data_IF_789143858147
#
_entry.id   IF_789143858147
#
_cell.length_a   1.000
_cell.length_b   1.000
_cell.length_c   1.000
_cell.angle_alpha   90.00
_cell.angle_beta   90.00
_cell.angle_gamma   90.00
#
_symmetry.space_group_name_H-M   'P 1'
#
loop_
_entity.id
_entity.type
_entity.pdbx_description
1 polymer ?
#
# COMPACT_ATOMS: atom_id res chain seq x y z
N UNK A 1 20.14 -23.38 55.85
CA UNK A 1 19.07 -22.96 54.74
C UNK A 1 18.50 -24.48 54.32
N UNK A 2 17.03 -24.06 54.61
CA UNK A 2 15.94 -25.62 54.07
C UNK A 2 15.92 -25.89 52.47
N UNK A 3 16.15 -26.82 52.14
CA UNK A 3 16.63 -27.48 51.00
C UNK A 3 14.93 -28.04 50.59
N UNK A 4 14.08 -27.80 50.70
CA UNK A 4 12.42 -27.86 50.48
C UNK A 4 11.59 -27.43 49.36
N UNK A 5 11.98 -26.05 48.85
CA UNK A 5 11.55 -25.61 47.64
C UNK A 5 12.68 -25.75 46.48
N UNK A 6 12.61 -26.57 45.44
CA UNK A 6 13.36 -26.79 44.24
C UNK A 6 12.42 -27.05 43.38
N UNK A 7 13.43 -26.82 41.89
CA UNK A 7 12.40 -26.73 40.92
C UNK A 7 12.60 -28.57 40.06
N UNK A 8 11.18 -28.43 39.48
CA UNK A 8 10.94 -29.63 38.83
C UNK A 8 11.95 -29.57 37.34
N UNK A 9 13.08 -30.33 37.92
CA UNK A 9 13.77 -31.19 36.47
C UNK A 9 13.01 -31.99 35.74
N UNK A 10 12.28 -32.88 36.02
CA UNK A 10 11.22 -33.89 35.47
C UNK A 10 9.76 -34.18 35.56
N UNK A 11 9.24 -33.93 34.93
CA UNK A 11 7.56 -33.66 34.68
C UNK A 11 7.35 -35.27 35.41
N UNK A 12 6.41 -35.72 36.10
CA UNK A 12 5.50 -36.60 36.28
C UNK A 12 5.55 -37.45 34.89
N UNK A 13 5.75 -38.42 34.44
CA UNK A 13 5.56 -39.54 33.70
C UNK A 13 4.10 -40.48 34.28
N UNK A 14 3.08 -40.27 33.24
CA UNK A 14 2.09 -40.94 33.30
C UNK A 14 2.68 -42.44 32.59
N UNK A 15 2.31 -43.30 33.66
CA UNK A 15 3.14 -44.28 32.76
C UNK A 15 1.85 -45.26 32.31
N UNK A 16 2.12 -45.70 30.94
CA UNK A 16 0.96 -46.36 29.98
C UNK A 16 0.83 -47.55 30.79
N UNK A 17 -0.51 -47.97 30.58
CA UNK A 17 -1.07 -49.13 29.72
C UNK A 17 -2.05 -48.85 29.31
N UNK A 18 -2.03 -49.27 27.94
CA UNK A 18 -2.61 -49.09 26.90
C UNK A 18 -4.29 -49.16 26.99
N UNK A 19 -5.20 -48.15 28.13
CA UNK A 19 -6.71 -48.35 28.63
C UNK A 19 -6.39 -48.24 30.03
N UNK A 20 -5.90 -47.63 30.68
CA UNK A 20 -5.95 -47.33 32.09
C UNK A 20 -5.17 -47.19 33.17
N UNK A 21 -4.87 -46.01 34.16
CA UNK A 21 -4.12 -46.15 35.09
C UNK A 21 -4.72 -47.29 36.10
N UNK A 22 -4.38 -48.30 35.91
CA UNK A 22 -4.10 -49.51 36.97
C UNK A 22 -3.32 -48.78 37.67
N UNK A 23 -3.70 -48.56 38.95
CA UNK A 23 -2.29 -48.67 40.21
C UNK A 23 -2.52 -49.89 40.73
N UNK A 24 -2.28 -50.93 40.19
CA UNK A 24 -1.82 -52.32 40.62
C UNK A 24 -3.39 -52.92 41.58
N UNK A 25 -4.37 -52.17 41.22
CA UNK A 25 -5.28 -52.10 42.73
C UNK A 25 -6.57 -51.94 42.30
N UNK A 26 -7.90 -51.99 43.12
CA UNK A 26 -9.12 -52.40 43.00
C UNK A 26 -9.58 -51.13 42.05
N UNK A 27 -10.16 -51.14 41.08
CA UNK A 27 -11.14 -50.37 40.61
C UNK A 27 -12.06 -49.19 41.47
N UNK A 28 -11.32 -48.15 41.50
CA UNK A 28 -12.23 -46.79 41.80
C UNK A 28 -13.93 -46.63 41.95
N UNK A 29 -14.28 -46.53 42.85
CA UNK A 29 -15.70 -45.99 42.38
C UNK A 29 -16.02 -44.88 42.79
N UNK A 30 -15.06 -43.74 43.26
CA UNK A 30 -15.46 -42.63 43.01
C UNK A 30 -15.22 -41.96 41.51
N UNK A 31 -16.06 -40.57 41.05
CA UNK A 31 -16.03 -40.25 40.13
C UNK A 31 -16.43 -38.97 40.36
N UNK A 32 -15.71 -38.17 39.54
CA UNK A 32 -15.42 -36.32 39.59
C UNK A 32 -17.24 -35.96 39.12
N UNK A 33 -17.75 -35.13 39.27
CA UNK A 33 -19.05 -34.29 38.79
C UNK A 33 -18.31 -33.99 37.09
N UNK A 34 -17.47 -33.83 36.65
CA UNK A 34 -16.76 -33.56 35.57
C UNK A 34 -16.59 -35.24 34.58
N UNK A 35 -16.93 -36.24 35.29
CA UNK A 35 -17.16 -37.28 35.09
C UNK A 35 -18.60 -38.23 34.60
N UNK A 36 -19.36 -37.30 34.67
CA UNK A 36 -21.26 -37.95 34.38
C UNK A 36 -21.16 -37.21 32.90
N UNK A 37 -22.10 -38.10 32.35
CA UNK A 37 -22.68 -38.31 31.00
C UNK A 37 -22.92 -37.16 30.59
N UNK A 38 -21.80 -36.07 29.71
CA UNK A 38 -21.88 -35.16 29.07
C UNK A 38 -21.37 -35.18 27.51
N UNK A 39 -22.15 -34.43 27.01
CA UNK A 39 -21.98 -34.84 25.08
C UNK A 39 -21.79 -36.23 24.35
N UNK A 40 -22.62 -36.94 24.87
CA UNK A 40 -23.42 -38.23 24.90
C UNK A 40 -23.42 -38.83 23.82
N UNK A 41 -22.99 -37.33 22.11
CA UNK A 41 -23.86 -37.70 21.28
C UNK A 41 -22.57 -37.00 20.08
N UNK A 42 -22.04 -37.71 19.23
CA UNK A 42 -21.06 -36.53 18.75
C UNK A 42 -21.86 -36.27 17.27
N UNK A 43 -21.07 -35.28 17.09
CA UNK A 43 -21.55 -34.29 15.84
C UNK A 43 -21.08 -34.45 14.63
N UNK A 44 -21.39 -35.20 13.24
CA UNK A 44 -21.11 -35.70 12.48
C UNK A 44 -21.15 -34.60 11.22
N UNK A 45 -20.45 -34.35 10.49
CA UNK A 45 -20.50 -33.21 9.39
C UNK A 45 -21.74 -33.33 8.38
N UNK A 46 -22.41 -32.55 7.89
CA UNK A 46 -23.87 -32.64 7.12
C UNK A 46 -23.31 -32.26 5.72
N UNK A 47 -23.69 -32.98 4.73
CA UNK A 47 -23.74 -32.27 3.09
C UNK A 47 -23.93 -30.70 3.40
N UNK A 48 -22.88 -30.15 3.04
CA UNK A 48 -22.51 -28.65 2.82
C UNK A 48 -21.57 -28.19 4.02
N UNK A 49 -21.50 -29.32 4.77
CA UNK A 49 -20.25 -28.68 6.23
C UNK A 49 -19.13 -29.00 5.91
N UNK A 50 -18.26 -29.45 4.45
CA UNK A 50 -17.22 -30.30 4.08
C UNK A 50 -17.08 -31.73 4.60
N UNK A 51 -17.99 -32.30 4.12
CA UNK A 51 -17.97 -34.02 4.53
C UNK A 51 -16.26 -34.53 3.65
N UNK A 52 -16.24 -35.26 3.87
CA UNK A 52 -14.72 -35.96 3.35
C UNK A 52 -15.07 -36.35 2.15
N UNK A 53 -16.13 -36.80 2.05
CA UNK A 53 -16.69 -37.23 0.45
C UNK A 53 -16.64 -35.77 -0.98
N UNK A 54 -17.24 -34.44 0.05
CA UNK A 54 -17.06 -33.38 -0.78
C UNK A 54 -15.66 -32.88 -1.13
N UNK A 55 -15.05 -33.00 -0.45
CA UNK A 55 -13.44 -32.31 0.10
C UNK A 55 -12.61 -33.05 -1.13
N UNK A 56 -12.57 -34.44 -1.64
CA UNK A 56 -12.32 -35.25 -2.36
C UNK A 56 -12.54 -34.66 -3.58
N UNK A 57 -14.18 -34.68 -3.72
CA UNK A 57 -14.19 -33.89 -5.45
C UNK A 57 -14.20 -32.52 -5.66
N UNK A 58 -13.91 -31.77 -4.48
CA UNK A 58 -13.40 -30.52 -5.03
C UNK A 58 -11.97 -29.78 -5.39
N UNK A 59 -11.88 -29.34 -6.35
CA UNK A 59 -10.39 -28.70 -6.61
C UNK A 59 -9.90 -27.31 -5.83
N UNK A 60 -9.87 -27.79 -5.01
CA UNK A 60 -9.20 -26.68 -3.47
C UNK A 60 -8.19 -26.14 -4.01
N UNK A 61 -7.35 -26.02 -5.13
CA UNK A 61 -6.48 -25.09 -5.61
C UNK A 61 -6.78 -24.23 -6.18
N UNK A 62 -7.47 -24.08 -7.62
CA UNK A 62 -8.61 -23.79 -8.41
C UNK A 62 -9.25 -22.04 -7.04
N UNK A 63 -10.52 -23.04 -6.38
CA UNK A 63 -10.97 -22.13 -5.53
C UNK A 63 -10.01 -21.11 -4.89
N UNK A 64 -9.11 -21.87 -4.26
CA UNK A 64 -7.80 -20.98 -3.46
C UNK A 64 -7.57 -19.72 -4.53
N UNK A 65 -7.26 -19.90 -5.72
CA UNK A 65 -6.85 -18.78 -6.41
C UNK A 65 -7.63 -17.65 -6.92
N UNK A 66 -9.01 -18.55 -7.27
CA UNK A 66 -9.96 -17.48 -7.41
C UNK A 66 -10.55 -16.98 -6.22
N UNK A 67 -10.32 -17.34 -4.72
CA UNK A 67 -10.50 -16.37 -3.62
C UNK A 67 -9.49 -15.48 -3.09
N UNK A 68 -8.08 -15.78 -3.77
CA UNK A 68 -7.07 -14.56 -3.55
C UNK A 68 -6.48 -13.81 -4.71
N UNK A 69 -7.39 -13.97 -6.03
CA UNK A 69 -7.73 -13.02 -6.73
C UNK A 69 -8.84 -12.09 -6.03
N UNK A 70 -9.82 -12.56 -6.03
CA UNK A 70 -11.05 -11.22 -5.51
C UNK A 70 -11.18 -11.05 -4.03
N UNK A 71 -9.82 -11.36 -3.44
CA UNK A 71 -9.66 -10.79 -2.13
C UNK A 71 -8.47 -10.14 -2.80
N UNK A 72 -7.78 -10.01 -3.47
CA UNK A 72 -6.73 -9.03 -3.95
C UNK A 72 -7.11 -7.59 -4.62
N UNK A 73 -8.59 -8.31 -5.66
CA UNK A 73 -9.26 -7.15 -5.88
C UNK A 73 -10.29 -6.20 -5.25
N UNK A 74 -10.45 -6.37 -3.80
CA UNK A 74 -11.00 -6.12 -2.96
C UNK A 74 -10.33 -4.97 -2.37
N UNK A 75 -9.03 -5.58 -1.68
CA UNK A 75 -7.70 -4.65 -1.17
C UNK A 75 -7.30 -4.02 -1.86
N UNK A 76 -7.42 -3.88 -3.63
CA UNK A 76 -7.16 -2.85 -4.35
C UNK A 76 -8.04 -1.62 -4.22
N UNK A 77 -9.49 -2.03 -4.30
CA UNK A 77 -10.40 -0.96 -4.06
C UNK A 77 -10.57 -0.32 -2.82
N UNK A 78 -10.58 -0.86 -1.59
CA UNK A 78 -10.14 -0.09 -0.47
C UNK A 78 -8.72 0.59 0.06
N UNK A 79 -7.83 0.48 -0.14
CA UNK A 79 -6.84 1.28 -0.82
C UNK A 79 -7.11 2.51 -1.74
N UNK A 80 -7.66 2.52 -2.61
CA UNK A 80 -8.03 3.17 -3.82
C UNK A 80 -9.29 4.52 -3.40
N UNK A 81 -10.04 3.75 -2.31
CA UNK A 81 -11.10 4.83 -1.59
C UNK A 81 -10.47 5.05 -0.67
N UNK A 82 -9.45 4.71 0.34
CA UNK A 82 -8.55 5.75 1.35
C UNK A 82 -7.68 6.37 0.29
N UNK A 83 -7.13 6.41 -0.47
CA UNK A 83 -6.39 7.36 -1.41
C UNK A 83 -6.93 8.32 -2.02
N UNK A 84 -8.30 7.80 -2.70
CA UNK A 84 -8.96 8.90 -3.34
C UNK A 84 -9.60 9.80 -2.38
N UNK A 85 -10.06 9.07 -0.83
CA UNK A 85 -10.04 10.31 0.11
C UNK A 85 -9.03 11.18 0.40
N UNK A 86 -8.01 10.79 0.40
CA UNK A 86 -6.78 11.66 0.64
C UNK A 86 -6.87 12.28 -0.53
N UNK A 87 -6.69 12.11 -1.33
CA UNK A 87 -6.49 13.28 -2.49
C UNK A 87 -7.82 14.21 -2.72
N UNK A 88 -9.03 14.08 -2.69
CA UNK A 88 -10.27 14.71 -1.65
C UNK A 88 -9.96 15.67 -0.87
N UNK A 89 -9.87 14.90 0.18
CA UNK A 89 -9.05 15.87 1.34
C UNK A 89 -8.60 16.51 1.29
N UNK A 90 -7.02 16.59 0.44
CA UNK A 90 -5.74 17.28 -0.25
C UNK A 90 -6.21 18.06 -0.99
N UNK A 91 -7.60 17.87 -2.14
CA UNK A 91 -7.90 19.02 -3.33
C UNK A 91 -8.81 19.99 -2.35
N UNK A 92 -9.54 20.08 -1.29
CA UNK A 92 -10.82 20.46 -0.45
C UNK A 92 -9.67 21.23 0.61
N UNK A 93 -8.32 20.67 1.10
CA UNK A 93 -7.42 21.89 1.71
C UNK A 93 -6.46 22.54 0.45
N UNK A 94 -6.50 22.37 -0.88
CA UNK A 94 -5.93 23.40 -1.39
C UNK A 94 -6.81 24.35 -1.92
N UNK A 95 -8.46 24.18 -2.04
CA UNK A 95 -9.26 25.03 -2.57
C UNK A 95 -9.34 26.07 -1.69
N UNK A 96 -9.29 25.66 0.15
CA UNK A 96 -9.00 26.63 0.98
C UNK A 96 -8.01 27.82 1.27
N UNK A 97 -7.03 27.09 0.85
CA UNK A 97 -5.74 27.86 0.62
C UNK A 97 -4.99 28.39 -0.89
N UNK A 98 -5.94 29.36 -1.34
CA UNK A 98 -5.68 29.47 -2.44
C UNK A 98 -3.92 30.23 -2.59
N UNK A 99 -3.34 29.87 -3.50
CA UNK A 99 -1.81 30.80 -4.01
C UNK A 99 -0.68 29.42 -4.58
N UNK A 100 -0.78 29.39 -5.87
CA UNK A 100 -0.09 28.33 -6.45
C UNK A 100 1.73 28.02 -6.43
N UNK A 101 1.89 28.40 -5.07
CA UNK A 101 3.27 28.42 -4.46
C UNK A 101 3.49 27.10 -4.28
N UNK A 102 2.46 26.53 -4.13
CA UNK A 102 2.72 24.82 -3.17
C UNK A 102 3.45 24.01 -4.24
N UNK A 103 2.98 24.29 -5.18
CA UNK A 103 3.62 22.87 -6.42
C UNK A 103 4.85 23.02 -7.23
N UNK A 104 5.57 24.48 -6.98
CA UNK A 104 6.75 24.64 -7.08
C UNK A 104 7.68 24.02 -6.12
N UNK A 105 7.17 24.00 -4.77
CA UNK A 105 8.43 24.10 -3.48
C UNK A 105 7.65 22.31 -3.39
N UNK A 106 6.69 21.62 -3.86
CA UNK A 106 6.69 20.24 -3.63
C UNK A 106 7.52 19.65 -4.77
N UNK A 107 8.09 20.04 -6.19
CA UNK A 107 8.97 19.41 -6.92
C UNK A 107 9.98 19.07 -6.70
N UNK A 108 10.41 20.43 -5.63
CA UNK A 108 12.18 21.07 -5.33
C UNK A 108 12.20 20.29 -4.01
N UNK A 109 11.46 19.82 -3.25
CA UNK A 109 11.67 18.91 -2.06
C UNK A 109 11.49 17.46 -2.55
N UNK A 110 10.62 17.07 -3.55
CA UNK A 110 10.63 16.11 -4.17
C UNK A 110 11.91 15.28 -4.76
N UNK A 111 12.80 16.31 -5.34
CA UNK A 111 14.13 15.89 -5.68
C UNK A 111 15.05 16.27 -5.24
N UNK A 112 15.31 16.72 -4.12
CA UNK A 112 16.23 16.63 -2.62
C UNK A 112 15.74 15.41 -1.95
N UNK A 113 15.29 14.62 -1.92
CA UNK A 113 14.89 13.43 -1.30
C UNK A 113 14.47 12.03 -2.05
N UNK A 114 14.74 11.97 -3.62
CA UNK A 114 15.11 10.92 -4.52
C UNK A 114 16.37 10.25 -3.94
N UNK A 115 15.74 9.89 -2.89
CA UNK A 115 17.18 8.92 -2.26
C UNK A 115 17.16 7.24 -3.27
N UNK A 116 18.00 7.18 -4.50
CA UNK A 116 18.45 6.14 -5.23
C UNK A 116 18.10 4.90 -5.06
N UNK A 117 16.89 4.10 -4.25
CA UNK A 117 17.22 3.17 -3.79
C UNK A 117 15.51 2.77 -3.71
N UNK A 118 14.34 3.36 -4.47
CA UNK A 118 13.25 2.67 -5.11
C UNK A 118 13.65 2.01 -5.82
N UNK A 119 14.35 1.13 -6.21
CA UNK A 119 14.32 -0.12 -6.98
C UNK A 119 12.83 -1.21 -6.98
N UNK A 120 12.36 0.01 -7.81
CA UNK A 120 11.29 -0.87 -8.87
C UNK A 120 11.97 -2.07 -9.76
N UNK A 121 12.29 -3.26 -9.03
CA UNK A 121 12.39 -4.03 -9.59
C UNK A 121 10.99 -5.14 -10.58
N UNK A 122 10.63 -4.16 -11.54
CA UNK A 122 10.10 -4.57 -12.62
C UNK A 122 10.59 -5.62 -13.36
N UNK A 123 11.13 -7.06 -13.11
CA UNK A 123 11.52 -7.97 -13.26
C UNK A 123 10.53 -8.54 -14.08
N UNK A 124 10.27 -8.10 -15.36
CA UNK A 124 10.11 -10.03 -16.53
C UNK A 124 10.62 -9.25 -17.59
N UNK A 125 11.86 -9.34 -17.83
CA UNK A 125 12.83 -9.72 -19.00
C UNK A 125 11.80 -10.48 -20.12
N UNK A 126 12.34 -10.17 -21.39
CA UNK A 126 11.25 -10.55 -22.67
C UNK A 126 12.67 -11.40 -23.01
N UNK A 127 12.25 -12.67 -22.87
CA UNK A 127 12.69 -14.36 -23.71
C UNK A 127 12.37 -14.49 -25.20
N UNK A 128 12.65 -13.46 -26.15
CA UNK A 128 12.22 -14.00 -27.25
C UNK A 128 12.50 -15.03 -28.28
N UNK A 129 12.40 -16.19 -28.16
CA UNK A 129 13.04 -17.22 -28.88
C UNK A 129 12.29 -17.60 -30.03
N UNK A 130 12.67 -16.71 -31.34
CA UNK A 130 12.34 -17.20 -32.53
C UNK A 130 13.81 -17.37 -33.52
N UNK A 131 14.05 -18.37 -33.57
CA UNK A 131 15.08 -18.93 -34.46
C UNK A 131 14.29 -19.54 -35.83
N UNK A 132 14.48 -18.21 -36.88
CA UNK A 132 14.27 -18.40 -38.07
C UNK A 132 15.44 -18.36 -38.96
N UNK A 133 15.62 -19.63 -39.85
CA UNK A 133 16.56 -19.77 -40.70
C UNK A 133 16.97 -18.96 -42.11
N UNK A 134 18.01 -18.26 -42.43
CA UNK A 134 17.94 -17.36 -43.40
C UNK A 134 18.78 -18.85 -44.35
N UNK A 135 17.88 -18.45 -45.50
CA UNK A 135 17.96 -18.99 -46.80
C UNK A 135 17.91 -18.14 -48.12
N UNK A 136 18.48 -17.88 -49.04
CA UNK A 136 19.01 -16.96 -50.11
C UNK A 136 17.73 -16.46 -50.95
N UNK A 137 18.12 -15.43 -51.21
CA UNK A 137 17.03 -14.73 -52.34
C UNK A 137 17.37 -13.17 -53.06
N UNK A 138 18.35 -12.60 -53.04
CA UNK A 138 18.42 -11.26 -53.75
C UNK A 138 18.29 -10.39 -54.35
N UNK A 139 16.41 -11.03 -54.92
CA UNK A 139 15.94 -9.88 -55.65
C UNK A 139 14.67 -8.80 -55.49
N UNK A 140 14.43 -9.21 -54.07
CA UNK A 140 13.18 -8.03 -53.56
C UNK A 140 13.98 -7.23 -52.45
N UNK A 141 15.11 -7.09 -52.21
CA UNK A 141 15.19 -6.22 -50.74
C UNK A 141 15.49 -4.57 -50.79
N UNK A 142 15.89 -4.14 -52.34
CA UNK A 142 16.16 -3.50 -52.53
C UNK A 142 14.65 -2.27 -53.39
N UNK A 143 13.67 -3.14 -53.22
CA UNK A 143 12.55 -1.66 -53.48
C UNK A 143 11.70 -1.70 -52.01
N UNK A 144 11.80 -2.33 -51.19
CA UNK A 144 11.49 -2.05 -49.86
C UNK A 144 12.09 -0.84 -49.16
N UNK A 145 13.85 -0.68 -49.52
CA UNK A 145 14.40 0.53 -48.87
C UNK A 145 13.71 1.58 -49.14
N UNK A 146 13.50 1.41 -50.26
CA UNK A 146 12.93 2.81 -51.05
C UNK A 146 11.84 3.32 -50.90
N UNK A 147 11.04 2.89 -49.96
CA UNK A 147 9.54 2.31 -49.44
C UNK A 147 9.95 3.28 -48.16
N UNK A 148 10.91 2.43 -47.31
CA UNK A 148 11.32 2.96 -46.32
C UNK A 148 11.90 4.39 -46.01
N UNK A 149 12.83 4.53 -46.78
CA UNK A 149 13.16 6.05 -46.96
C UNK A 149 11.96 6.74 -47.11
N UNK A 150 11.41 6.64 -47.77
CA UNK A 150 9.92 7.75 -47.91
C UNK A 150 9.31 7.38 -47.28
N UNK A 151 8.48 6.41 -46.16
CA UNK A 151 8.19 7.06 -44.98
C UNK A 151 8.78 7.29 -44.10
N UNK A 152 10.26 7.43 -43.80
CA UNK A 152 11.20 7.94 -42.78
C UNK A 152 11.27 9.65 -43.25
N UNK A 153 11.30 9.90 -44.37
CA UNK A 153 11.04 11.29 -45.22
C UNK A 153 9.59 11.86 -44.76
N UNK A 154 8.29 11.56 -44.74
CA UNK A 154 7.19 11.86 -44.54
C UNK A 154 7.11 11.58 -43.09
N UNK A 155 7.84 10.79 -41.79
CA UNK A 155 7.49 11.38 -40.45
C UNK A 155 8.69 12.70 -40.00
N UNK A 156 9.58 12.90 -40.89
CA UNK A 156 10.06 13.60 -40.71
C UNK A 156 9.81 15.01 -40.95
N UNK A 157 9.37 15.13 -41.87
CA UNK A 157 8.55 16.48 -42.87
C UNK A 157 7.45 16.57 -41.12
N UNK A 158 6.84 15.51 -40.78
CA UNK A 158 5.30 16.00 -40.32
C UNK A 158 6.12 16.03 -38.79
N UNK A 159 7.36 15.53 -38.06
CA UNK A 159 7.64 15.75 -36.78
C UNK A 159 8.21 17.37 -37.00
N UNK A 160 8.57 18.06 -38.10
CA UNK A 160 9.43 18.98 -38.14
C UNK A 160 8.13 20.35 -38.37
N UNK A 161 6.61 19.74 -38.56
CA UNK A 161 5.50 20.20 -38.79
C UNK A 161 5.09 20.58 -37.26
N UNK A 162 4.83 19.39 -37.04
CA UNK A 162 4.45 19.41 -35.77
C UNK A 162 5.62 20.13 -34.33
N UNK A 163 7.11 20.23 -34.57
CA UNK A 163 7.98 20.96 -34.09
C UNK A 163 7.72 22.68 -34.06
N UNK A 164 7.11 23.26 -35.43
CA UNK A 164 6.71 24.71 -35.67
C UNK A 164 5.88 24.87 -35.16
N UNK A 165 5.06 24.02 -34.90
CA UNK A 165 3.57 24.15 -34.25
C UNK A 165 3.04 24.40 -32.87
N UNK A 166 4.40 23.97 -31.93
CA UNK A 166 4.65 24.01 -30.66
C UNK A 166 5.40 25.39 -30.43
N UNK A 167 6.68 24.92 -31.08
CA UNK A 167 7.45 26.41 -31.06
C UNK A 167 6.26 27.95 -31.26
N UNK A 168 5.07 28.18 -32.37
CA UNK A 168 4.29 29.04 -32.57
C UNK A 168 3.33 29.29 -30.76
N UNK A 169 3.16 27.68 -30.49
CA UNK A 169 2.49 28.26 -29.25
C UNK A 169 3.11 28.72 -28.20
N UNK A 170 4.10 28.19 -27.44
CA UNK A 170 5.14 28.81 -26.55
C UNK A 170 5.60 30.00 -26.94
N UNK A 171 5.71 30.40 -27.76
CA UNK A 171 5.70 31.93 -28.46
C UNK A 171 4.44 32.46 -27.60
N UNK A 172 3.57 32.23 -28.20
CA UNK A 172 1.95 33.01 -27.95
C UNK A 172 2.23 32.94 -26.15
N UNK A 173 1.81 32.02 -25.65
CA UNK A 173 1.99 31.49 -24.10
C UNK A 173 3.43 32.77 -23.37
N UNK A 174 4.44 32.65 -23.76
CA UNK A 174 5.52 33.50 -23.54
C UNK A 174 4.72 35.18 -23.97
N UNK A 175 4.38 35.49 -25.08
CA UNK A 175 3.51 37.00 -25.03
C UNK A 175 2.63 37.30 -24.32
N UNK A 176 1.78 36.17 -24.12
CA UNK A 176 0.97 36.41 -23.26
C UNK A 176 1.31 36.17 -21.22
N UNK A 177 2.16 35.45 -20.71
CA UNK A 177 3.04 35.69 -19.60
C UNK A 177 3.52 37.19 -19.28
N UNK A 178 4.03 37.57 -20.35
CA UNK A 178 5.13 39.28 -20.65
C UNK A 178 3.96 40.25 -20.38
N UNK A 179 2.48 39.68 -20.85
CA UNK A 179 1.75 40.71 -20.90
C UNK A 179 0.54 40.93 -19.54
N UNK A 180 0.49 39.66 -19.20
CA UNK A 180 0.32 39.34 -17.92
C UNK A 180 0.74 39.42 -16.22
N UNK A 181 2.16 39.04 -16.97
CA UNK A 181 2.97 39.21 -15.67
C UNK A 181 3.42 40.68 -15.08
N UNK A 182 3.27 41.88 -15.23
CA UNK A 182 2.86 42.86 -15.47
C UNK A 182 2.12 43.45 -13.86
N UNK A 183 2.74 43.29 -12.43
CA UNK A 183 1.76 43.35 -11.78
C UNK A 183 1.51 45.19 -11.21
N UNK A 184 2.31 46.02 -12.18
CA UNK A 184 1.86 47.66 -12.11
C UNK A 184 0.32 48.23 -12.36
N UNK A 185 -0.29 47.36 -13.73
CA UNK A 185 -0.90 47.50 -14.40
C UNK A 185 -2.47 46.87 -13.86
N UNK A 186 -2.51 46.24 -13.19
CA UNK A 186 -3.82 45.48 -12.73
C UNK A 186 -4.68 46.40 -11.30
N UNK A 187 -3.40 46.65 -10.49
CA UNK A 187 -4.11 47.41 -8.96
C UNK A 187 -3.41 48.88 -8.82
N UNK A 188 -4.44 49.59 -9.32
CA UNK A 188 -4.52 50.58 -8.62
C UNK A 188 -5.92 51.57 -8.78
N UNK A 189 -6.58 51.32 -7.86
CA UNK A 189 -7.38 52.70 -6.90
C UNK A 189 -6.66 52.79 -5.63
N UNK A 190 -6.14 53.87 -4.86
CA UNK A 190 -6.36 54.80 -3.79
C UNK A 190 -6.59 54.17 -2.29
N UNK A 191 -5.60 53.71 -1.50
CA UNK A 191 -6.54 53.68 -0.25
C UNK A 191 -5.38 52.97 1.02
N UNK A 192 -4.50 53.56 1.64
CA UNK A 192 -3.83 52.68 2.66
C UNK A 192 -3.90 52.10 3.48
N UNK A 193 -3.98 50.27 3.12
CA UNK A 193 -4.06 49.52 4.16
C UNK A 193 -3.64 49.48 5.67
N UNK A 194 -4.52 49.59 6.64
CA UNK A 194 -4.20 49.45 8.14
C UNK A 194 -4.44 48.26 8.13
N UNK A 195 -3.33 47.49 7.84
CA UNK A 195 -3.34 46.03 8.51
C UNK A 195 -3.99 45.81 9.45
N UNK A 196 -5.14 44.85 9.69
CA UNK A 196 -5.77 44.67 10.96
C UNK A 196 -5.01 43.66 11.55
N UNK A 197 -4.61 43.85 12.64
CA UNK A 197 -3.74 42.72 13.39
C UNK A 197 -4.53 41.96 13.78
N UNK A 198 -4.36 40.85 13.69
CA UNK A 198 -4.89 39.17 14.02
C UNK A 198 -4.78 39.24 15.22
N UNK A 199 -5.55 38.96 16.44
CA UNK A 199 -5.92 37.98 18.00
C UNK A 199 -4.63 37.25 17.81
N UNK A 200 -4.08 36.38 16.62
CA UNK A 200 -3.46 35.66 16.80
C UNK A 200 -1.67 36.23 16.29
N UNK A 201 -1.82 37.30 15.82
CA UNK A 201 0.05 38.03 15.80
C UNK A 201 0.29 38.38 16.57
N UNK A 202 0.08 38.68 17.91
CA UNK A 202 1.26 38.50 18.83
C UNK A 202 1.25 37.61 19.95
N UNK A 203 1.63 36.42 19.42
CA UNK A 203 2.02 35.04 20.19
C UNK A 203 3.21 34.78 19.31
N UNK A 204 4.46 34.15 20.58
CA UNK A 204 5.48 34.01 20.39
C UNK A 204 6.01 32.36 19.61
N UNK A 205 4.78 31.94 19.48
CA UNK A 205 4.60 30.50 18.61
C UNK A 205 4.21 30.41 17.89
N UNK A 206 4.35 30.05 16.31
CA UNK A 206 3.35 29.63 15.54
C UNK A 206 3.54 28.69 14.83
N UNK A 207 2.08 27.93 14.59
CA UNK A 207 2.06 26.28 13.59
C UNK A 207 2.99 25.81 14.29
N UNK A 208 3.52 25.32 15.63
CA UNK A 208 4.13 23.95 16.35
C UNK A 208 3.76 22.74 15.23
N UNK A 209 2.64 22.51 15.51
CA UNK A 209 2.14 21.05 14.92
C UNK A 209 1.71 21.19 13.54
N UNK A 210 2.40 21.71 12.81
CA UNK A 210 1.87 21.94 10.99
C UNK A 210 2.76 20.69 10.34
N UNK A 211 3.73 20.40 10.77
CA UNK A 211 4.14 18.86 10.13
C UNK A 211 4.53 17.73 11.63
N UNK A 212 3.57 17.77 12.05
CA UNK A 212 3.31 16.32 13.01
C UNK A 212 3.03 15.35 12.47
N UNK A 213 4.01 14.36 12.59
CA UNK A 213 3.87 12.57 11.88
C UNK A 213 2.90 12.18 11.92
N UNK A 214 1.59 11.94 11.28
CA UNK A 214 0.41 11.24 11.76
C UNK A 214 0.88 9.60 12.36
N UNK A 215 0.19 8.88 13.48
CA UNK A 215 1.05 8.14 13.93
C UNK A 215 0.30 7.12 13.18
N UNK A 216 0.66 6.43 12.21
CA UNK A 216 0.80 5.10 10.87
C UNK A 216 -0.09 3.74 11.50
N UNK A 217 -0.91 3.51 11.32
CA UNK A 217 -1.00 1.98 11.94
C UNK A 217 0.07 1.06 11.52
N UNK A 218 0.14 0.48 13.25
CA UNK A 218 1.55 -0.44 12.59
C UNK A 218 1.21 -1.61 13.96
N UNK A 219 1.77 -2.54 13.62
CA UNK A 219 1.89 -3.85 14.73
C UNK A 219 3.49 -4.00 15.41
N UNK A 220 3.42 -3.79 16.22
CA UNK A 220 4.78 -4.47 17.02
C UNK A 220 4.95 -5.47 18.08
N UNK A 221 5.48 -6.31 17.46
CA UNK A 221 5.45 -7.69 18.12
C UNK A 221 6.49 -7.93 19.34
N UNK A 222 6.06 -6.93 20.26
CA UNK A 222 6.75 -6.51 21.64
C UNK A 222 5.32 -6.21 22.76
N UNK A 223 5.46 -6.49 23.96
CA UNK A 223 4.58 -6.20 24.71
C UNK A 223 4.28 -5.01 25.67
N UNK A 224 5.79 -4.32 25.72
CA UNK A 224 5.91 -3.20 26.50
C UNK A 224 5.95 -1.91 25.59
N UNK A 225 6.73 -2.11 24.26
CA UNK A 225 6.93 -1.28 23.06
C UNK A 225 5.73 -0.85 22.02
N UNK A 226 5.17 -1.51 22.05
CA UNK A 226 3.67 -2.05 21.42
C UNK A 226 2.44 -0.23 21.28
N UNK A 227 2.00 0.22 20.80
CA UNK A 227 0.98 1.03 20.48
C UNK A 227 -0.15 0.63 21.70
N UNK A 228 -0.38 -0.30 22.31
CA UNK A 228 -1.56 -0.95 22.53
C UNK A 228 -1.05 -0.63 24.56
N UNK A 229 0.13 -1.27 24.79
CA UNK A 229 0.51 -1.01 25.95
C UNK A 229 0.97 0.55 26.40
N UNK A 230 1.69 1.36 25.15
CA UNK A 230 1.69 2.98 25.67
C UNK A 230 0.56 3.59 26.14
N UNK A 231 -0.52 3.07 24.93
CA UNK A 231 -1.89 3.55 25.26
C UNK A 231 -2.74 3.48 26.40
N UNK A 232 -2.31 1.93 27.22
CA UNK A 232 -2.08 1.66 28.25
C UNK A 232 -2.58 2.15 29.20
N UNK A 233 -0.79 2.30 29.24
CA UNK A 233 -0.23 3.21 30.27
C UNK A 233 -0.61 4.58 30.23
N UNK A 234 -0.74 5.09 29.21
CA UNK A 234 -1.31 6.63 29.55
C UNK A 234 -2.79 6.69 29.84
N UNK A 235 -3.56 5.62 29.91
CA UNK A 235 -5.18 5.64 30.74
C UNK A 235 -5.31 5.11 31.68
N UNK A 236 -4.38 4.77 32.29
CA UNK A 236 -4.11 3.99 33.46
C UNK A 236 -3.44 4.30 34.77
N UNK A 237 -2.51 5.18 34.15
CA UNK A 237 -1.17 5.90 35.04
C UNK A 237 -1.49 7.06 34.55
N UNK A 238 -1.25 8.01 35.45
CA UNK A 238 -1.30 9.78 35.64
C UNK A 238 -0.23 10.39 35.98
#
# INVERSE_FOLDING_TARGET
>A
MTTAARPTWHAAVGQKNEGGWNAGGQVSMQFSARDLPGHTKLKTRQLGQGTAEELDERDLKSELTERERKYEEEKGKEVDTAQQKILRLKENKLLLLKGDEWEDRARDVQTQYDDADDDNHNQQDSDSDDSDSNDDSEDEEEELMRELEKIKKEREEERLKKEEAERETEESQRKEEILMGNPLTANNPAGSATIKRKWNDDVVFKNQSRNEPETKKRFINDTIRNDFHRRFLKNYIH
#
